data_IF_045537719224
#
_entry.id   IF_045537719224
#
_cell.length_a   1.000
_cell.length_b   1.000
_cell.length_c   1.000
_cell.angle_alpha   90.00
_cell.angle_beta   90.00
_cell.angle_gamma   90.00
#
_symmetry.space_group_name_H-M   'P 1'
#
loop_
_entity.id
_entity.type
_entity.pdbx_description
1 polymer ?
#
# COMPACT_ATOMS: atom_id res chain seq x y z
N UNK A 1 7.81 -7.56 -1.52
CA UNK A 1 6.77 -7.61 -0.35
C UNK A 1 5.85 -8.30 -0.70
N UNK A 2 5.90 -9.64 -0.86
CA UNK A 2 4.73 -9.91 -1.64
C UNK A 2 4.42 -11.45 -0.71
N UNK A 3 4.47 -11.04 0.71
CA UNK A 3 3.77 -12.21 1.96
C UNK A 3 2.90 -11.48 2.41
N UNK A 4 2.19 -12.30 1.76
CA UNK A 4 0.77 -11.91 2.81
C UNK A 4 0.12 -12.03 3.96
N UNK A 5 -0.48 -11.45 4.55
CA UNK A 5 -0.73 -11.61 6.46
C UNK A 5 -1.44 -13.28 6.35
N UNK A 6 -1.03 -14.13 7.30
CA UNK A 6 -0.97 -15.02 8.04
C UNK A 6 -2.55 -15.30 8.02
N UNK A 7 -3.44 -15.96 6.95
CA UNK A 7 -4.50 -16.71 6.99
C UNK A 7 -5.48 -15.52 5.75
N UNK A 8 -4.60 -14.69 5.38
CA UNK A 8 -5.29 -14.06 4.15
C UNK A 8 -4.70 -15.34 2.90
N UNK A 9 -5.79 -15.04 1.56
CA UNK A 9 -6.07 -15.73 0.66
C UNK A 9 -6.32 -14.68 -0.63
N UNK A 10 -4.72 -14.38 -1.55
CA UNK A 10 -5.24 -13.83 -2.49
C UNK A 10 -6.13 -14.10 -3.66
N UNK A 11 -7.20 -13.46 -3.14
CA UNK A 11 -8.03 -13.40 -4.40
C UNK A 11 -7.91 -12.98 -6.28
N UNK A 12 -7.07 -11.53 -6.23
CA UNK A 12 -6.77 -10.91 -7.17
C UNK A 12 -5.37 -10.12 -7.46
N UNK A 13 -4.68 -9.96 -8.48
CA UNK A 13 -3.71 -9.63 -8.77
C UNK A 13 -3.75 -8.39 -10.00
N UNK A 14 -3.69 -7.39 -9.85
CA UNK A 14 -4.15 -6.09 -10.69
C UNK A 14 -3.05 -5.57 -10.94
N UNK A 15 -2.79 -4.89 -12.51
CA UNK A 15 -1.94 -3.59 -12.66
C UNK A 15 -2.68 -2.65 -13.71
N UNK A 16 -2.49 -1.34 -13.38
CA UNK A 16 -3.14 -0.58 -14.18
C UNK A 16 -1.64 0.50 -14.72
N UNK A 17 -1.70 1.13 -15.66
CA UNK A 17 -1.13 2.17 -16.04
C UNK A 17 -2.02 3.24 -16.75
N UNK A 18 -1.82 4.03 -16.22
CA UNK A 18 -2.12 5.83 -16.88
C UNK A 18 -1.44 6.75 -17.27
N UNK A 19 -1.79 6.61 -18.40
CA UNK A 19 -0.61 7.12 -19.72
C UNK A 19 -1.22 8.93 -19.52
N UNK A 20 -2.54 9.14 -19.02
CA UNK A 20 -3.20 11.00 -18.98
C UNK A 20 -2.49 11.55 -17.53
N UNK A 21 -2.41 10.66 -16.75
CA UNK A 21 -1.98 11.24 -15.33
C UNK A 21 -0.60 10.81 -14.83
N UNK A 22 -0.20 9.70 -15.57
CA UNK A 22 1.70 9.42 -15.35
C UNK A 22 1.68 8.56 -14.25
N UNK A 23 0.64 7.98 -13.97
CA UNK A 23 0.73 6.96 -12.49
C UNK A 23 0.57 5.27 -12.95
N UNK A 24 1.38 4.20 -12.17
CA UNK A 24 1.12 3.06 -12.27
C UNK A 24 1.08 2.57 -11.52
N UNK A 25 0.05 1.55 -10.91
CA UNK A 25 -0.78 0.97 -10.04
C UNK A 25 -0.17 -0.36 -9.99
N UNK A 26 0.32 -1.39 -8.90
CA UNK A 26 0.21 -2.70 -9.20
C UNK A 26 -0.44 -2.91 -7.49
N UNK A 27 -1.16 -4.11 -7.59
CA UNK A 27 -1.87 -4.66 -6.19
C UNK A 27 -2.10 -5.68 -6.05
N UNK A 28 -2.82 -5.90 -5.03
CA UNK A 28 -3.40 -7.40 -4.85
C UNK A 28 -4.67 -6.75 -3.94
N UNK A 29 -5.11 -8.21 -4.08
CA UNK A 29 -6.51 -7.88 -2.98
C UNK A 29 -6.77 -9.57 -2.43
N UNK A 30 -6.85 -9.61 -0.84
CA UNK A 30 -7.08 -10.59 -0.43
C UNK A 30 -8.14 -10.95 0.31
N UNK A 31 -8.94 -11.88 0.59
CA UNK A 31 -9.68 -12.36 1.40
C UNK A 31 -8.57 -12.72 2.92
N UNK A 32 -9.24 -11.85 3.88
CA UNK A 32 -8.91 -11.92 5.29
C UNK A 32 -10.06 -11.86 6.57
N UNK A 33 -9.93 -12.58 7.22
CA UNK A 33 -10.95 -12.96 8.09
C UNK A 33 -10.56 -11.91 9.82
N UNK A 34 -9.16 -11.26 9.46
CA UNK A 34 -7.81 -11.30 10.50
C UNK A 34 -8.43 -9.24 10.62
N UNK A 35 -8.03 -9.05 12.03
CA UNK A 35 -8.17 -7.44 12.16
C UNK A 35 -7.61 -6.28 11.12
N UNK A 36 -7.96 -5.20 10.93
CA UNK A 36 -7.26 -4.31 9.90
C UNK A 36 -6.17 -3.78 10.77
N UNK A 37 -6.06 -3.93 12.09
CA UNK A 37 -4.93 -3.36 13.12
C UNK A 37 -3.90 -4.75 12.69
N UNK A 38 -3.96 -5.90 12.37
CA UNK A 38 -2.97 -7.14 12.65
C UNK A 38 -2.55 -7.32 11.06
N UNK A 39 -3.26 -6.90 9.54
CA UNK A 39 -3.01 -6.06 8.63
C UNK A 39 -1.80 -5.18 8.32
N UNK A 40 -2.79 -4.11 9.19
CA UNK A 40 -1.63 -2.96 9.37
C UNK A 40 0.06 -3.04 10.08
N UNK A 41 -0.10 -4.00 11.23
CA UNK A 41 1.05 -4.52 12.04
C UNK A 41 1.96 -5.35 10.78
N UNK A 42 1.62 -6.41 10.12
CA UNK A 42 2.18 -7.13 9.22
C UNK A 42 2.89 -6.26 7.42
N UNK A 43 2.04 -5.37 7.66
CA UNK A 43 2.48 -4.58 6.45
C UNK A 43 3.71 -3.52 6.62
N UNK A 44 3.41 -2.93 7.73
CA UNK A 44 4.66 -1.92 8.81
C UNK A 44 5.35 -2.20 8.65
N UNK A 45 6.20 -3.67 9.13
CA UNK A 45 6.97 -4.55 9.29
C UNK A 45 8.06 -4.90 8.13
N UNK A 46 6.90 -5.71 7.35
CA UNK A 46 7.23 -5.95 5.88
C UNK A 46 7.84 -4.44 5.42
N UNK A 47 7.07 -3.07 5.01
CA UNK A 47 7.29 -2.35 4.91
C UNK A 47 8.86 -1.78 5.12
N UNK A 48 9.09 -1.55 7.05
CA UNK A 48 9.99 -0.74 7.13
C UNK A 48 11.15 -2.12 6.83
N UNK A 49 11.14 -3.58 6.64
CA UNK A 49 12.28 -3.80 6.25
C UNK A 49 12.82 -3.49 4.64
N UNK A 50 11.92 -3.30 3.94
CA UNK A 50 11.68 -3.20 2.36
C UNK A 50 12.34 -1.57 2.68
N UNK A 51 12.49 -0.59 3.49
CA UNK A 51 12.92 0.45 3.56
C UNK A 51 12.01 1.39 2.96
N UNK A 52 10.77 0.84 3.66
CA UNK A 52 9.41 1.84 2.66
C UNK A 52 9.17 2.60 4.39
N UNK A 53 8.53 4.05 4.17
CA UNK A 53 8.78 5.06 5.81
C UNK A 53 6.78 5.31 5.75
N UNK A 54 6.54 5.15 7.10
CA UNK A 54 5.30 6.26 6.82
C UNK A 54 5.10 7.10 6.49
N UNK A 55 3.85 7.57 5.49
CA UNK A 55 4.09 8.80 5.07
C UNK A 55 3.12 9.47 6.13
N UNK A 56 4.11 11.06 6.40
CA UNK A 56 3.91 12.15 7.18
C UNK A 56 2.72 12.58 6.67
N UNK A 57 1.61 12.89 7.47
CA UNK A 57 0.59 14.12 7.19
C UNK A 57 0.83 15.36 7.26
N UNK A 58 0.17 16.27 6.24
CA UNK A 58 -0.03 17.73 6.80
C UNK A 58 -0.78 18.23 8.20
N UNK A 59 -0.38 18.45 9.02
CA UNK A 59 -0.34 18.65 10.08
C UNK A 59 0.20 17.99 12.00
N UNK A 60 0.74 17.24 10.94
CA UNK A 60 1.93 16.21 12.40
C UNK A 60 1.08 15.05 12.22
N UNK A 61 1.87 14.02 12.39
CA UNK A 61 0.99 12.56 12.41
C UNK A 61 1.35 11.61 11.00
N UNK A 62 1.11 10.15 11.39
CA UNK A 62 1.22 9.40 10.41
C UNK A 62 0.07 8.77 9.64
N UNK A 63 0.03 8.75 8.49
CA UNK A 63 -0.85 7.42 7.92
C UNK A 63 -1.10 6.25 8.06
N UNK A 64 -1.27 5.46 8.91
CA UNK A 64 -1.60 4.49 9.47
C UNK A 64 -0.85 2.77 8.61
N UNK A 65 -1.45 2.72 7.11
CA UNK A 65 -1.83 2.34 6.23
C UNK A 65 -0.99 3.01 4.70
N UNK A 66 -0.46 4.00 4.62
CA UNK A 66 0.62 4.53 3.67
C UNK A 66 1.57 4.59 4.10
N UNK A 67 2.88 4.18 2.99
CA UNK A 67 4.33 4.62 3.07
C UNK A 67 4.71 4.94 1.92
N UNK A 68 5.63 5.47 1.55
CA UNK A 68 6.24 5.89 0.93
C UNK A 68 8.21 5.41 1.03
N UNK A 69 8.19 4.78 -0.63
CA UNK A 69 9.80 4.80 -0.97
C UNK A 69 9.91 6.03 -2.34
N UNK A 70 11.49 6.14 -2.37
CA UNK A 70 11.98 6.62 -3.43
C UNK A 70 12.47 5.85 -4.32
N UNK A 71 11.47 5.63 -5.75
CA UNK A 71 12.21 5.00 -6.86
C UNK A 71 12.45 5.50 -7.80
N UNK A 72 13.96 5.58 -8.56
CA UNK A 72 13.94 6.16 -9.93
C UNK A 72 13.36 7.38 -9.79
N UNK A 73 13.96 8.30 -8.91
CA UNK A 73 13.50 9.57 -8.33
C UNK A 73 12.09 10.06 -8.36
N UNK A 74 11.34 9.32 -8.30
CA UNK A 74 9.83 9.03 -8.03
C UNK A 74 9.19 8.67 -6.56
N UNK A 75 8.34 9.17 -6.05
CA UNK A 75 7.55 8.25 -4.79
C UNK A 75 6.78 7.90 -5.37
N UNK A 76 7.22 6.56 -4.77
CA UNK A 76 6.33 5.53 -4.64
C UNK A 76 5.41 5.27 -3.47
N UNK A 77 4.00 5.30 -3.71
CA UNK A 77 3.48 4.73 -2.22
C UNK A 77 2.69 3.53 -2.31
N UNK A 78 2.81 2.99 -0.88
CA UNK A 78 2.14 1.63 -0.35
C UNK A 78 1.20 1.92 0.16
N UNK A 79 -0.20 1.95 -0.08
CA UNK A 79 -1.48 1.54 0.13
C UNK A 79 -2.07 0.33 1.35
N UNK A 80 -2.51 0.65 1.97
CA UNK A 80 -2.60 -0.96 2.63
C UNK A 80 -4.25 -0.38 3.24
N UNK A 81 -5.62 -0.84 2.91
CA UNK A 81 -6.83 -1.03 3.36
C UNK A 81 -7.38 -2.21 3.70
N UNK A 82 -8.41 -1.65 4.62
CA UNK A 82 -9.45 -2.82 5.27
C UNK A 82 -8.69 -3.45 6.54
N UNK A 83 -9.08 -4.73 6.39
CA UNK A 83 -10.04 -5.74 5.44
C UNK A 83 -11.18 -4.92 5.83
N UNK A 84 -11.81 -4.26 4.41
CA UNK A 84 -13.57 -3.83 4.61
C UNK A 84 -14.73 -5.01 4.19
N UNK A 85 -15.10 -5.71 4.52
CA UNK A 85 -16.04 -7.01 3.73
C UNK A 85 -15.12 -8.56 3.72
N UNK A 86 -13.94 -8.56 4.68
CA UNK A 86 -13.24 -9.15 4.83
C UNK A 86 -12.35 -9.27 3.19
N UNK A 87 -12.81 -7.69 3.14
CA UNK A 87 -11.86 -7.62 1.20
C UNK A 87 -10.20 -6.99 1.83
N UNK A 88 -9.03 -7.28 1.78
CA UNK A 88 -7.86 -6.32 2.25
C UNK A 88 -7.16 -5.96 0.89
N UNK A 89 -7.22 -4.34 0.96
CA UNK A 89 -6.72 -3.98 -0.22
C UNK A 89 -5.12 -3.79 -0.20
N UNK A 90 -4.26 -3.83 -0.88
CA UNK A 90 -2.64 -3.43 -1.02
C UNK A 90 -2.17 -2.96 -2.26
N UNK A 91 -1.63 -2.31 -2.70
CA UNK A 91 -1.31 -1.35 -3.62
C UNK A 91 0.14 -0.66 -3.38
N UNK A 92 0.68 -1.09 -4.75
CA UNK A 92 1.33 0.38 -4.81
C UNK A 92 1.33 1.37 -6.22
N UNK A 93 1.76 2.48 -6.11
CA UNK A 93 1.09 3.52 -7.16
C UNK A 93 2.80 4.65 -7.00
N UNK A 94 3.08 3.69 -8.09
CA UNK A 94 4.48 5.24 -8.38
C UNK A 94 3.84 6.39 -9.50
N UNK A 95 3.74 7.70 -9.05
CA UNK A 95 3.26 9.00 -9.28
C UNK A 95 4.29 10.08 -9.78
N UNK A 96 4.44 10.32 -10.85
CA UNK A 96 5.42 11.74 -10.86
C UNK A 96 4.53 12.84 -11.24
N UNK A 97 3.48 12.82 -11.11
CA UNK A 97 2.84 13.97 -11.05
C UNK A 97 3.18 14.95 -9.43
N UNK A 98 3.17 13.86 -8.58
CA UNK A 98 3.88 14.47 -7.34
C UNK A 98 1.93 14.65 -6.71
N UNK A 99 1.25 13.88 -6.91
CA UNK A 99 -0.34 13.51 -6.25
C UNK A 99 0.10 13.18 -4.99
N UNK A 100 -1.24 13.60 -4.26
CA UNK A 100 -1.08 13.26 -2.82
C UNK A 100 -1.92 12.06 -2.94
N UNK A 101 -1.43 11.13 -2.84
CA UNK A 101 -1.80 10.01 -2.58
C UNK A 101 -1.47 9.65 -1.01
N UNK A 102 -2.66 8.45 -0.64
CA UNK A 102 -3.18 8.92 0.72
C UNK A 102 -3.40 10.40 1.32
#
# INVERSE_FOLDING_TARGET
MDAAPEGATREDRFQECDDDDRFVVVGARYRYDGSSREALRHYREAARADGWRPRALAGGGTSPGCFTKSVGGTTAYLVVEGPDDRLLHVEIVADRANSQWC
#
